data_IF_151091444553
#
_entry.id   IF_151091444553
#
_cell.length_a   1.000
_cell.length_b   1.000
_cell.length_c   1.000
_cell.angle_alpha   90.00
_cell.angle_beta   90.00
_cell.angle_gamma   90.00
#
_symmetry.space_group_name_H-M   'P 1'
#
loop_
_entity.id
_entity.type
_entity.pdbx_description
1 polymer ?
#
# COMPACT_ATOMS: atom_id res chain seq x y z
N UNK A 1 -20.84 -7.62 55.26
CA UNK A 1 -22.15 -7.35 54.21
C UNK A 1 -20.87 -6.75 53.15
N UNK A 2 -19.83 -5.95 53.75
CA UNK A 2 -19.00 -5.65 52.89
C UNK A 2 -17.83 -6.47 51.87
N UNK A 3 -17.84 -7.30 52.33
CA UNK A 3 -16.74 -8.73 51.52
C UNK A 3 -17.05 -8.63 50.21
N UNK A 4 -18.54 -9.09 50.41
CA UNK A 4 -19.33 -9.71 49.20
C UNK A 4 -19.69 -8.92 48.08
N UNK A 5 -19.89 -7.63 48.58
CA UNK A 5 -19.59 -6.30 47.44
C UNK A 5 -18.64 -6.09 46.97
N UNK A 6 -16.99 -6.08 47.44
CA UNK A 6 -16.14 -5.88 46.68
C UNK A 6 -15.62 -6.76 45.38
N UNK A 7 -16.53 -8.47 46.32
CA UNK A 7 -16.13 -9.05 44.68
C UNK A 7 -17.10 -8.64 43.74
N UNK A 8 -18.21 -8.81 44.32
CA UNK A 8 -19.18 -7.86 43.03
C UNK A 8 -18.77 -7.19 41.59
N UNK A 9 -18.11 -5.90 42.66
CA UNK A 9 -17.59 -5.01 42.16
C UNK A 9 -15.88 -5.17 40.87
N UNK A 10 -15.14 -5.97 41.77
CA UNK A 10 -14.14 -6.61 40.80
C UNK A 10 -14.39 -7.31 39.91
N UNK A 11 -15.48 -8.71 39.64
CA UNK A 11 -15.80 -8.83 38.50
C UNK A 11 -16.72 -8.47 37.69
N UNK A 12 -17.32 -7.37 37.74
CA UNK A 12 -18.13 -6.25 37.19
C UNK A 12 -16.41 -5.73 36.60
N UNK A 13 -15.50 -5.10 37.24
CA UNK A 13 -14.78 -4.52 36.29
C UNK A 13 -14.05 -5.23 35.70
N UNK A 14 -13.43 -6.34 36.22
CA UNK A 14 -12.77 -7.27 35.06
C UNK A 14 -13.47 -7.74 33.58
N UNK A 15 -15.15 -7.65 33.62
CA UNK A 15 -16.01 -7.94 32.59
C UNK A 15 -16.10 -6.96 31.65
N UNK A 16 -16.07 -5.85 32.00
CA UNK A 16 -15.96 -4.11 31.35
C UNK A 16 -14.14 -4.07 30.71
N UNK A 17 -13.03 -4.65 31.63
CA UNK A 17 -11.85 -4.58 30.68
C UNK A 17 -11.83 -5.67 29.70
N UNK A 18 -11.93 -6.73 29.55
CA UNK A 18 -12.63 -7.98 28.58
C UNK A 18 -13.17 -7.27 27.26
N UNK A 19 -14.35 -6.20 27.30
CA UNK A 19 -14.97 -6.30 26.29
C UNK A 19 -13.63 -4.53 25.53
N UNK A 20 -13.09 -4.25 26.12
CA UNK A 20 -12.41 -3.09 25.03
C UNK A 20 -11.20 -3.87 24.54
N UNK A 21 -10.85 -4.89 23.99
CA UNK A 21 -9.80 -5.83 23.07
C UNK A 21 -10.32 -6.33 22.35
N UNK A 22 -11.55 -6.16 21.98
CA UNK A 22 -11.97 -6.55 20.31
C UNK A 22 -11.72 -5.10 19.62
N UNK A 23 -10.05 -4.90 19.46
CA UNK A 23 -9.21 -4.40 18.45
C UNK A 23 -10.03 -4.97 17.11
N UNK A 24 -10.98 -4.00 16.39
CA UNK A 24 -11.62 -4.87 15.27
C UNK A 24 -10.71 -4.62 14.41
N UNK A 25 -10.02 -5.75 13.75
CA UNK A 25 -8.71 -6.61 13.19
C UNK A 25 -9.60 -5.84 11.58
N UNK A 26 -8.83 -4.76 11.47
CA UNK A 26 -9.07 -3.58 10.44
C UNK A 26 -8.92 -4.45 9.33
N UNK A 27 -9.39 -4.37 8.13
CA UNK A 27 -9.21 -5.16 6.74
C UNK A 27 -8.44 -5.09 5.96
N UNK A 28 -7.07 -5.17 5.90
CA UNK A 28 -6.29 -4.89 4.45
C UNK A 28 -6.62 -4.62 3.42
N UNK A 29 -6.27 -3.64 2.85
CA UNK A 29 -6.70 -2.58 1.81
C UNK A 29 -5.43 -3.16 0.58
N UNK A 30 -5.84 -3.16 -0.38
CA UNK A 30 -5.32 -3.50 -1.50
C UNK A 30 -4.53 -2.50 -2.30
N UNK A 31 -3.42 -2.82 -2.21
CA UNK A 31 -1.93 -1.52 -2.53
C UNK A 31 -1.60 -2.19 -4.02
N UNK A 32 -1.07 -1.12 -5.04
CA UNK A 32 0.07 -1.59 -5.65
C UNK A 32 1.21 -0.29 -5.73
N UNK A 33 2.18 -0.33 -5.81
CA UNK A 33 3.10 0.87 -6.26
C UNK A 33 3.33 0.29 -7.91
N UNK A 34 3.42 1.63 -8.53
CA UNK A 34 4.43 1.82 -10.53
C UNK A 34 5.09 2.13 -9.72
N UNK A 35 6.57 1.71 -10.92
CA UNK A 35 7.41 2.53 -11.56
C UNK A 35 7.73 3.74 -11.11
N UNK A 36 8.65 4.87 -10.25
CA UNK A 36 7.96 6.18 -10.42
C UNK A 36 9.06 6.54 -11.39
N UNK A 37 8.92 8.07 -11.99
CA UNK A 37 9.40 8.30 -13.02
C UNK A 37 10.47 8.89 -12.21
N UNK A 38 11.57 8.99 -13.26
CA UNK A 38 13.13 9.42 -12.89
C UNK A 38 13.12 11.05 -13.81
N UNK A 39 12.51 11.83 -12.99
CA UNK A 39 13.12 13.54 -13.29
C UNK A 39 14.26 14.23 -12.66
N UNK A 40 14.98 14.30 -12.31
CA UNK A 40 16.48 14.02 -12.25
C UNK A 40 17.08 14.59 -12.91
N UNK A 41 17.63 15.91 -13.09
CA UNK A 41 18.76 16.09 -13.86
C UNK A 41 19.93 14.88 -14.59
N UNK A 42 20.29 14.02 -13.61
CA UNK A 42 21.46 13.73 -13.55
C UNK A 42 21.15 11.92 -14.13
N UNK A 43 19.50 11.47 -14.39
CA UNK A 43 19.48 10.28 -14.77
C UNK A 43 20.51 9.44 -13.77
N UNK A 44 20.25 9.26 -12.12
CA UNK A 44 21.30 8.29 -11.13
C UNK A 44 20.34 7.07 -11.35
N UNK A 45 21.50 6.48 -11.33
CA UNK A 45 21.47 4.53 -11.00
C UNK A 45 22.06 4.05 -9.83
N UNK A 46 20.84 3.28 -9.30
CA UNK A 46 21.08 2.18 -8.03
C UNK A 46 21.99 1.62 -8.20
N UNK A 47 22.64 0.71 -7.49
CA UNK A 47 23.82 -0.50 -7.20
C UNK A 47 23.65 -1.58 -7.94
N UNK A 48 21.88 -1.55 -8.29
CA UNK A 48 21.94 -2.53 -9.23
C UNK A 48 21.51 -2.55 -10.67
N UNK A 49 22.09 -0.89 -11.42
CA UNK A 49 21.64 -0.40 -13.12
C UNK A 49 20.53 -0.34 -12.82
N UNK A 50 19.62 0.10 -12.04
CA UNK A 50 18.24 0.07 -12.35
C UNK A 50 18.20 1.89 -11.93
N UNK A 51 16.83 1.98 -12.83
CA UNK A 51 16.76 3.97 -13.04
C UNK A 51 16.45 4.00 -11.40
N UNK A 52 16.48 5.52 -10.53
CA UNK A 52 15.91 5.82 -9.42
C UNK A 52 15.34 5.55 -9.02
N UNK A 53 14.26 6.03 -10.13
CA UNK A 53 12.34 6.04 -9.70
C UNK A 53 12.26 4.72 -9.35
N UNK A 54 12.82 3.47 -10.38
CA UNK A 54 12.63 2.08 -10.30
C UNK A 54 12.94 1.40 -8.74
N UNK A 55 14.35 2.10 -8.23
CA UNK A 55 14.28 1.68 -6.43
C UNK A 55 14.06 1.78 -5.45
N UNK A 56 13.31 3.19 -5.78
CA UNK A 56 12.57 4.07 -5.50
C UNK A 56 10.98 3.09 -4.67
N UNK A 57 10.73 2.87 -5.93
CA UNK A 57 9.20 2.33 -6.18
C UNK A 57 9.48 0.60 -5.34
N UNK A 58 10.49 -0.22 -5.11
CA UNK A 58 11.17 -1.15 -4.95
C UNK A 58 11.05 -0.90 -3.53
N UNK A 59 11.77 0.06 -2.81
CA UNK A 59 12.21 0.34 -1.90
C UNK A 59 10.53 0.33 -1.20
N UNK A 60 10.03 1.17 -1.49
CA UNK A 60 8.55 1.71 -0.86
C UNK A 60 7.40 0.22 -0.41
N UNK A 61 7.74 -0.66 -1.77
CA UNK A 61 7.03 -1.71 -1.84
C UNK A 61 7.55 -2.74 -0.53
N UNK A 62 8.37 -2.83 -0.56
CA UNK A 62 9.59 -3.50 0.23
C UNK A 62 9.08 -3.10 1.91
N UNK A 63 9.06 -2.06 2.12
CA UNK A 63 8.28 -1.65 3.47
C UNK A 63 6.94 -1.28 3.57
N UNK A 64 6.22 -1.27 2.61
CA UNK A 64 4.80 -1.39 3.07
C UNK A 64 4.54 -2.95 2.98
N UNK A 65 5.02 -3.77 2.48
CA UNK A 65 4.68 -5.50 2.68
C UNK A 65 5.14 -5.75 4.02
N UNK A 66 6.37 -5.16 4.44
CA UNK A 66 6.99 -5.42 5.52
C UNK A 66 6.01 -4.76 6.67
N UNK A 67 5.03 -3.68 6.54
CA UNK A 67 4.81 -3.21 7.20
C UNK A 67 2.88 -4.23 7.90
N UNK A 68 2.98 -5.10 6.82
CA UNK A 68 1.79 -5.76 7.50
C UNK A 68 0.60 -5.19 7.37
N UNK A 69 0.71 -3.69 7.24
CA UNK A 69 -0.73 -3.24 7.17
C UNK A 69 -1.97 -3.54 5.86
N UNK A 70 -0.85 -3.69 4.70
CA UNK A 70 -1.68 -3.65 3.14
C UNK A 70 -1.59 -5.03 2.79
N UNK A 71 -2.41 -5.28 1.82
CA UNK A 71 -2.27 -6.20 0.88
C UNK A 71 -1.43 -5.75 -0.37
N UNK A 72 -0.23 -6.01 -0.67
CA UNK A 72 0.93 -5.39 -1.16
C UNK A 72 0.63 -6.30 -2.50
N UNK A 73 -0.04 -5.70 -3.83
CA UNK A 73 0.01 -6.12 -5.09
C UNK A 73 1.20 -6.12 -6.13
N UNK A 74 1.98 -7.19 -6.49
CA UNK A 74 2.80 -6.94 -7.59
C UNK A 74 2.19 -6.28 -9.10
N UNK A 75 3.20 -5.22 -9.68
CA UNK A 75 2.52 -4.56 -10.57
C UNK A 75 3.76 -4.78 -11.69
N UNK A 76 5.54 -4.73 -11.21
CA UNK A 76 6.45 -4.43 -11.55
C UNK A 76 7.12 -5.76 -12.76
N UNK A 77 6.43 -7.05 -12.34
CA UNK A 77 6.81 -8.11 -12.74
C UNK A 77 5.58 -8.74 -13.57
N UNK A 78 4.34 -7.75 -13.48
CA UNK A 78 3.63 -8.47 -14.25
C UNK A 78 3.43 -8.95 -15.82
N UNK A 79 4.26 -8.73 -16.39
CA UNK A 79 4.32 -9.00 -18.36
C UNK A 79 4.75 -10.34 -17.95
N UNK A 80 5.36 -10.72 -16.81
CA UNK A 80 6.51 -11.96 -16.32
C UNK A 80 5.38 -13.06 -16.29
N UNK A 81 4.64 -12.22 -15.37
CA UNK A 81 3.74 -12.80 -14.12
C UNK A 81 2.74 -13.79 -15.10
N UNK A 82 1.89 -12.97 -16.31
CA UNK A 82 1.31 -12.94 -17.40
C UNK A 82 1.89 -14.07 -18.55
N UNK A 83 2.85 -14.06 -18.84
CA UNK A 83 3.55 -14.76 -19.09
C UNK A 83 3.69 -16.33 -19.44
N UNK A 84 4.43 -16.11 -17.85
CA UNK A 84 3.83 -17.78 -17.11
C UNK A 84 2.59 -18.34 -17.49
N UNK A 85 1.72 -17.64 -16.95
CA UNK A 85 0.22 -17.84 -16.53
C UNK A 85 -0.65 -18.26 -18.50
N UNK A 86 0.64 -17.85 -19.21
CA UNK A 86 -0.38 -18.12 -20.95
C UNK A 86 0.87 -19.26 -20.87
N UNK A 87 1.65 -19.77 -20.75
CA UNK A 87 2.30 -21.01 -20.59
C UNK A 87 1.83 -22.38 -20.35
N UNK A 88 1.09 -21.79 -19.03
CA UNK A 88 0.27 -22.60 -18.17
C UNK A 88 -0.85 -22.81 -19.01
N UNK A 89 -1.69 -22.30 -19.66
CA UNK A 89 -2.84 -22.37 -20.82
C UNK A 89 -2.57 -23.21 -22.43
N UNK A 90 -0.93 -22.92 -22.88
CA UNK A 90 -0.64 -23.72 -23.71
C UNK A 90 -0.48 -24.67 -23.84
N UNK A 91 -1.14 -25.34 -22.21
CA UNK A 91 -0.79 -27.19 -22.29
C UNK A 91 0.99 -27.38 -22.10
N UNK A 92 1.84 -26.60 -22.61
CA UNK A 92 3.20 -26.73 -22.21
C UNK A 92 3.83 -27.62 -21.14
N UNK A 93 2.81 -27.25 -19.72
CA UNK A 93 2.61 -27.66 -18.47
C UNK A 93 1.99 -28.37 -18.10
N UNK A 94 1.96 -29.04 -17.48
CA UNK A 94 0.35 -29.94 -16.51
C UNK A 94 -0.55 -29.30 -16.03
N UNK A 95 -2.08 -29.69 -15.79
CA UNK A 95 -2.86 -28.37 -15.56
C UNK A 95 -2.37 -28.38 -13.98
N UNK A 96 -2.11 -29.06 -13.37
CA UNK A 96 -2.06 -29.25 -11.70
C UNK A 96 -0.41 -28.12 -11.33
N UNK A 97 0.18 -27.86 -12.08
CA UNK A 97 1.72 -26.53 -12.03
C UNK A 97 0.92 -25.41 -12.81
N UNK A 98 0.38 -25.42 -13.78
CA UNK A 98 -0.63 -24.17 -14.77
C UNK A 98 -0.77 -23.12 -13.03
N UNK A 99 -0.28 -22.15 -12.98
CA UNK A 99 -0.86 -21.09 -12.11
C UNK A 99 -2.31 -20.86 -12.46
N UNK A 100 -3.17 -20.64 -11.53
CA UNK A 100 -5.02 -20.49 -12.28
C UNK A 100 -4.20 -18.80 -12.66
N UNK A 101 -4.77 -18.80 -14.19
CA UNK A 101 -4.85 -18.15 -15.35
C UNK A 101 -6.61 -16.56 -14.26
N UNK A 102 -5.86 -15.74 -14.47
CA UNK A 102 -6.61 -14.59 -14.70
C UNK A 102 -7.05 -13.92 -13.38
N UNK A 103 -6.61 -14.08 -12.89
CA UNK A 103 -7.29 -13.33 -11.51
C UNK A 103 -6.14 -12.84 -10.40
N UNK A 104 -5.90 -12.16 -11.04
CA UNK A 104 -5.20 -10.88 -10.84
C UNK A 104 -5.96 -10.16 -9.63
N UNK A 105 -5.58 -9.83 -8.30
CA UNK A 105 -6.58 -9.22 -7.58
C UNK A 105 -6.57 -7.85 -7.56
N UNK A 106 -7.93 -7.32 -8.15
CA UNK A 106 -8.04 -5.64 -8.03
C UNK A 106 -6.92 -4.92 -7.28
N UNK A 107 -6.66 -4.12 -7.51
CA UNK A 107 -5.69 -3.05 -6.25
C UNK A 107 -7.42 -1.95 -6.26
N UNK A 108 -6.78 -1.66 -4.90
CA UNK A 108 -7.57 -0.57 -4.56
C UNK A 108 -7.32 0.73 -4.56
N UNK A 109 -5.92 0.63 -4.56
CA UNK A 109 -5.00 2.24 -4.66
C UNK A 109 -3.78 2.10 -5.34
N UNK A 110 -3.59 2.66 -6.01
CA UNK A 110 -1.88 2.98 -6.89
C UNK A 110 -1.29 4.05 -6.63
N UNK A 111 -0.36 3.67 -6.28
CA UNK A 111 0.81 4.32 -6.06
C UNK A 111 1.76 4.69 -6.94
N UNK A 112 1.42 6.14 -7.33
CA UNK A 112 2.26 6.23 -8.74
C UNK A 112 3.02 7.83 -8.10
N UNK A 113 4.43 7.75 -9.14
CA UNK A 113 5.53 8.85 -8.62
C UNK A 113 6.53 9.20 -9.41
N UNK A 114 7.16 10.28 -8.83
CA UNK A 114 8.12 10.67 -9.80
C UNK A 114 9.77 10.91 -9.28
N UNK A 115 10.48 11.25 -8.95
CA UNK A 115 12.03 11.29 -8.93
C UNK A 115 12.08 12.50 -9.18
N UNK A 116 12.02 13.84 -8.09
CA UNK A 116 12.42 14.97 -8.91
C UNK A 116 13.73 15.49 -8.24
N UNK A 117 14.31 15.50 -7.40
CA UNK A 117 15.47 15.71 -6.76
C UNK A 117 16.17 14.43 -5.81
N UNK A 118 17.10 13.70 -6.58
CA UNK A 118 18.21 12.94 -5.95
C UNK A 118 19.15 13.35 -5.95
N UNK A 119 20.44 13.29 -5.14
CA UNK A 119 21.67 13.42 -4.82
C UNK A 119 22.42 14.37 -4.19
N UNK A 120 23.51 14.16 -4.08
CA UNK A 120 24.75 15.37 -2.91
C UNK A 120 24.51 16.86 -3.55
N UNK A 121 24.01 17.94 -2.11
CA UNK A 121 23.95 19.07 -2.81
C UNK A 121 25.74 19.46 -2.15
N UNK A 122 26.12 20.57 -2.53
CA UNK A 122 27.55 20.99 -2.01
C UNK A 122 26.61 22.69 -0.96
N UNK A 123 26.96 21.91 0.28
CA UNK A 123 26.89 23.25 1.54
C UNK A 123 28.32 24.06 1.44
N UNK A 124 28.10 24.60 0.64
CA UNK A 124 29.12 26.51 0.59
C UNK A 124 28.95 27.09 2.46
N UNK A 125 29.08 26.06 3.41
CA UNK A 125 28.80 26.92 4.76
C UNK A 125 30.44 27.25 5.01
N UNK A 126 31.11 28.52 4.37
CA UNK A 126 31.96 28.75 4.70
C UNK A 126 32.85 30.19 4.18
N UNK A 127 31.71 30.82 2.75
CA UNK A 127 32.25 31.86 1.94
C UNK A 127 32.51 33.23 2.73
N UNK A 128 31.72 33.36 4.27
CA UNK A 128 32.07 34.47 4.92
C UNK A 128 33.22 34.32 5.77
N UNK A 129 34.04 33.72 5.92
CA UNK A 129 35.44 33.42 7.29
C UNK A 129 36.12 33.61 6.20
N UNK A 130 36.05 32.87 4.36
CA UNK A 130 37.58 32.83 4.30
C UNK A 130 38.50 34.53 4.14
N UNK A 131 37.18 35.41 3.78
CA UNK A 131 37.59 36.52 3.52
C UNK A 131 38.50 37.18 4.74
N UNK A 132 38.41 36.77 5.66
CA UNK A 132 39.42 37.30 6.82
C UNK A 132 40.38 36.08 7.72
N UNK A 133 41.19 34.85 6.68
CA UNK A 133 42.17 34.92 7.16
C UNK A 133 42.25 33.61 8.18
N UNK A 134 41.07 33.52 8.71
CA UNK A 134 41.01 32.20 9.99
C UNK A 134 40.23 31.08 9.22
N UNK A 135 41.17 29.93 8.46
CA UNK A 135 40.56 29.01 7.89
C UNK A 135 40.25 27.81 8.68
N UNK A 136 38.86 27.99 9.43
CA UNK A 136 38.37 26.81 9.95
C UNK A 136 36.76 26.36 9.48
N UNK A 137 36.86 26.28 7.86
CA UNK A 137 36.29 26.09 7.35
C UNK A 137 35.44 24.32 7.74
N UNK A 138 34.04 24.21 8.29
CA UNK A 138 33.84 23.23 8.52
C UNK A 138 33.20 22.78 7.22
N UNK A 139 33.17 22.45 6.27
CA UNK A 139 33.12 21.29 5.15
C UNK A 139 31.71 20.55 5.40
N UNK A 140 30.68 20.55 4.90
CA UNK A 140 29.56 19.47 5.24
C UNK A 140 29.04 19.00 3.89
N UNK A 141 28.69 18.01 4.27
CA UNK A 141 28.22 17.36 2.92
C UNK A 141 26.14 17.15 3.22
N UNK A 142 25.44 17.78 2.36
CA UNK A 142 23.75 17.39 2.10
C UNK A 142 23.66 16.75 1.14
N UNK A 143 22.56 15.76 1.79
CA UNK A 143 21.99 14.73 0.38
C UNK A 143 20.36 15.67 0.39
N UNK A 144 19.80 15.46 -1.00
CA UNK A 144 18.29 16.05 -1.01
C UNK A 144 17.84 14.58 -1.70
N UNK A 145 16.47 14.24 -1.72
CA UNK A 145 15.40 13.58 -2.06
C UNK A 145 14.31 14.12 -2.15
N UNK A 146 13.53 14.06 -3.68
CA UNK A 146 12.66 14.92 -3.41
C UNK A 146 12.01 13.79 -4.23
N UNK A 147 10.65 13.43 -3.89
CA UNK A 147 9.30 12.44 -4.41
C UNK A 147 8.07 13.39 -4.39
N UNK A 148 7.77 13.60 -5.99
CA UNK A 148 6.18 13.53 -6.12
C UNK A 148 5.73 12.66 -6.14
N UNK A 149 4.54 12.08 -5.35
CA UNK A 149 3.55 10.78 -5.37
C UNK A 149 2.35 11.51 -5.12
N UNK A 150 1.22 10.13 -5.53
CA UNK A 150 -0.21 10.87 -6.37
C UNK A 150 -0.67 9.68 -5.81
N UNK A 151 -1.89 9.19 -5.01
CA UNK A 151 -2.42 7.97 -4.35
C UNK A 151 -3.85 8.15 -5.50
N UNK A 152 -4.17 7.34 -6.11
CA UNK A 152 -4.88 7.09 -6.91
C UNK A 152 -6.05 5.74 -6.79
N UNK A 153 -7.23 6.37 -6.80
CA UNK A 153 -8.33 5.18 -6.71
C UNK A 153 -8.65 4.29 -8.40
N UNK A 154 -8.36 2.88 -8.18
CA UNK A 154 -7.97 2.55 -9.71
C UNK A 154 -9.40 2.20 -9.77
N UNK A 155 -10.38 2.03 -9.04
CA UNK A 155 -11.78 1.93 -9.67
C UNK A 155 -12.57 2.89 -10.58
N UNK A 156 -12.30 4.14 -10.22
CA UNK A 156 -12.62 5.89 -10.67
C UNK A 156 -11.63 6.51 -11.48
N UNK A 157 -10.07 6.42 -11.71
CA UNK A 157 -9.39 6.91 -11.73
C UNK A 157 -8.75 8.13 -10.90
N UNK A 158 -9.54 8.44 -10.39
CA UNK A 158 -9.48 9.68 -9.32
C UNK A 158 -8.29 9.58 -8.56
N UNK A 159 -7.75 10.98 -8.02
CA UNK A 159 -6.54 11.23 -7.39
C UNK A 159 -7.28 11.86 -6.51
N UNK A 160 -6.59 11.07 -5.35
CA UNK A 160 -7.47 10.86 -3.71
C UNK A 160 -6.32 11.96 -2.99
N UNK A 161 -5.60 11.93 -3.29
CA UNK A 161 -4.70 12.97 -3.25
C UNK A 161 -3.13 12.86 -3.64
N UNK A 162 -2.23 14.52 -4.08
CA UNK A 162 -0.88 14.07 -4.37
C UNK A 162 0.00 15.03 -3.46
N UNK A 163 1.18 15.18 -2.87
CA UNK A 163 1.90 15.03 -2.16
C UNK A 163 3.46 15.51 -2.96
N UNK A 164 4.00 16.50 -2.54
CA UNK A 164 5.55 16.57 -2.69
C UNK A 164 6.54 16.10 -1.18
N UNK A 165 7.13 14.95 -1.48
CA UNK A 165 7.81 14.65 -0.55
C UNK A 165 9.24 14.71 -0.31
N UNK A 166 9.92 16.37 0.20
CA UNK A 166 11.79 16.43 0.21
C UNK A 166 11.99 16.12 1.55
N UNK A 167 12.93 15.25 1.54
CA UNK A 167 14.33 15.14 2.53
C UNK A 167 15.92 15.44 2.35
N UNK A 168 16.16 15.79 3.33
CA UNK A 168 17.77 16.85 3.17
C UNK A 168 18.32 16.06 4.91
N UNK A 169 19.15 15.67 4.33
CA UNK A 169 20.30 14.99 5.46
C UNK A 169 21.41 15.29 5.38
N UNK A 170 22.25 16.44 6.18
CA UNK A 170 23.89 17.12 6.28
C UNK A 170 24.02 16.33 6.96
N UNK A 171 25.37 15.96 6.65
CA UNK A 171 26.32 15.40 7.92
C UNK A 171 27.90 16.46 7.45
N UNK A 172 28.07 16.82 9.17
CA UNK A 172 29.28 17.75 9.31
C UNK A 172 30.90 16.82 8.93
N UNK A 173 31.73 17.46 8.56
CA UNK A 173 33.07 16.83 8.57
C UNK A 173 33.05 16.06 7.09
N UNK A 174 32.33 15.64 6.21
CA UNK A 174 32.09 14.38 5.49
C UNK A 174 32.64 15.72 3.68
N UNK A 175 33.85 14.77 3.22
CA UNK A 175 33.96 15.60 2.10
C UNK A 175 33.60 14.43 0.84
N UNK A 176 33.06 14.86 0.05
CA UNK A 176 31.84 14.28 -0.80
C UNK A 176 32.16 14.52 -2.30
N UNK A 177 32.62 14.14 -3.36
CA UNK A 177 32.45 14.30 -4.70
C UNK A 177 31.11 14.32 -5.27
N UNK A 178 30.37 15.51 -5.13
CA UNK A 178 28.80 15.50 -5.68
C UNK A 178 28.54 15.03 -7.30
N UNK A 179 29.82 15.07 -7.70
CA UNK A 179 29.65 14.34 -8.81
C UNK A 179 29.26 13.09 -9.39
N UNK A 180 30.00 12.16 -8.42
CA UNK A 180 29.86 10.88 -8.55
C UNK A 180 28.44 10.34 -7.30
N UNK A 181 27.40 9.77 -7.62
CA UNK A 181 26.93 9.10 -7.34
C UNK A 181 26.76 7.20 -6.94
N UNK A 182 28.01 6.92 -6.58
CA UNK A 182 27.69 5.76 -6.91
C UNK A 182 28.08 4.32 -5.18
N UNK A 183 27.15 3.59 -5.39
CA UNK A 183 27.00 2.47 -4.32
C UNK A 183 27.39 0.83 -4.72
N UNK A 184 28.12 0.42 -3.92
CA UNK A 184 28.85 -1.11 -4.10
C UNK A 184 28.32 -1.46 -4.27
N UNK A 185 26.79 -1.52 -2.87
CA UNK A 185 25.95 -2.48 -2.64
C UNK A 185 24.73 -1.99 -2.01
N UNK A 186 23.73 -2.29 -1.45
CA UNK A 186 22.72 -2.34 0.05
C UNK A 186 23.07 -1.82 0.94
N UNK A 187 23.98 -2.33 1.47
CA UNK A 187 24.52 -1.63 2.89
C UNK A 187 25.47 -0.38 2.68
N UNK A 188 26.41 -0.21 1.41
CA UNK A 188 26.70 1.13 1.48
C UNK A 188 25.57 2.22 1.12
N UNK A 189 24.83 2.07 0.54
CA UNK A 189 23.87 2.75 0.21
C UNK A 189 22.86 3.48 1.46
N UNK A 190 22.73 2.60 2.12
CA UNK A 190 21.93 2.74 3.54
C UNK A 190 22.55 3.56 4.64
N UNK A 191 23.75 3.29 4.59
CA UNK A 191 25.04 3.96 5.12
C UNK A 191 24.86 5.08 4.89
N UNK A 192 24.76 6.09 3.67
CA UNK A 192 25.11 6.93 3.60
C UNK A 192 24.16 8.25 3.30
N UNK A 193 23.90 9.61 3.36
CA UNK A 193 23.38 10.66 3.96
C UNK A 193 22.07 10.43 2.83
N UNK A 194 22.64 10.17 1.34
CA UNK A 194 21.26 9.86 0.69
C UNK A 194 20.60 8.74 0.98
N UNK A 195 20.91 7.20 0.84
CA UNK A 195 20.13 6.20 2.08
C UNK A 195 19.18 6.59 3.18
N UNK A 196 19.39 7.44 3.94
CA UNK A 196 19.07 7.92 4.95
C UNK A 196 17.77 8.96 4.54
N UNK A 197 18.10 9.88 3.50
CA UNK A 197 17.15 10.89 2.99
C UNK A 197 15.98 10.23 2.30
N UNK A 198 16.61 9.11 1.53
CA UNK A 198 15.39 8.21 0.89
C UNK A 198 14.89 6.66 1.90
N UNK A 199 15.11 6.63 2.79
CA UNK A 199 14.27 6.04 3.63
C UNK A 199 13.77 7.25 4.18
N UNK A 200 13.79 8.17 5.10
CA UNK A 200 12.60 8.97 5.52
C UNK A 200 12.06 10.04 4.18
N UNK A 201 11.83 9.40 3.54
CA UNK A 201 11.21 10.29 2.06
C UNK A 201 10.24 9.14 2.16
N UNK A 202 10.66 7.65 1.79
CA UNK A 202 9.65 6.25 1.67
C UNK A 202 8.98 6.20 3.42
N UNK A 203 9.53 6.60 4.20
CA UNK A 203 8.54 6.57 5.70
C UNK A 203 7.29 7.77 5.64
N UNK A 204 7.49 9.04 5.17
CA UNK A 204 6.85 9.92 5.38
C UNK A 204 5.76 9.54 3.84
N UNK A 205 6.26 9.25 3.11
CA UNK A 205 4.65 8.45 1.94
C UNK A 205 4.33 7.49 2.38
N UNK A 206 4.72 6.63 3.14
CA UNK A 206 3.87 5.81 4.28
C UNK A 206 2.77 5.67 5.30
N UNK A 207 3.61 7.13 5.84
CA UNK A 207 2.63 8.28 6.10
C UNK A 207 1.64 8.39 5.82
N UNK A 208 1.36 9.14 5.28
CA UNK A 208 0.84 9.88 3.80
C UNK A 208 -0.39 8.70 3.88
N UNK A 209 0.10 7.88 2.84
CA UNK A 209 -0.53 6.61 2.36
C UNK A 209 -1.82 6.24 3.80
N UNK A 210 -1.31 6.04 5.13
CA UNK A 210 -1.97 5.47 6.13
C UNK A 210 -2.86 6.31 6.09
N UNK A 211 -2.72 8.20 6.01
CA UNK A 211 -3.64 8.95 6.52
C UNK A 211 -5.27 9.06 5.12
N UNK A 212 -4.60 8.76 3.94
CA UNK A 212 -5.23 8.31 2.83
C UNK A 212 -6.26 7.11 3.04
N UNK A 213 -5.60 6.31 3.79
CA UNK A 213 -6.54 4.56 3.68
C UNK A 213 -7.79 4.95 4.30
N UNK A 214 -7.31 5.46 5.96
CA UNK A 214 -8.02 5.73 6.76
C UNK A 214 -9.82 6.40 5.86
N UNK A 215 -9.31 6.79 4.69
CA UNK A 215 -10.94 7.50 4.60
C UNK A 215 -11.39 6.71 3.80
N UNK A 216 -10.66 6.36 3.42
CA UNK A 216 -11.24 4.98 2.14
C UNK A 216 -12.00 4.08 2.66
N UNK A 217 -13.49 3.24 2.23
CA UNK A 217 -14.38 2.31 2.87
C UNK A 217 -13.34 1.16 2.59
N UNK A 218 -13.18 0.22 3.15
CA UNK A 218 -12.85 -1.22 2.79
C UNK A 218 -13.95 -2.03 2.03
N UNK A 219 -13.52 -2.49 0.93
CA UNK A 219 -14.35 -3.17 -0.14
C UNK A 219 -14.26 -4.29 -0.49
N UNK A 220 -14.81 -5.53 -0.89
CA UNK A 220 -14.45 -6.67 -1.44
C UNK A 220 -15.68 -6.81 -2.46
N UNK A 221 -15.30 -8.27 -3.41
CA UNK A 221 -16.57 -8.12 -4.21
C UNK A 221 -17.07 -9.64 -3.68
N UNK A 222 -18.50 -9.84 -4.06
CA UNK A 222 -19.06 -11.20 -3.93
C UNK A 222 -18.45 -12.29 -5.63
N UNK A 223 -17.92 -13.25 -5.58
CA UNK A 223 -17.24 -14.04 -6.58
C UNK A 223 -18.05 -15.01 -7.31
N UNK A 224 -18.93 -15.19 -6.13
CA UNK A 224 -19.99 -17.23 -6.46
C UNK A 224 -21.26 -16.63 -5.36
N UNK A 225 -22.34 -16.35 -5.99
CA UNK A 225 -23.56 -17.35 -4.63
C UNK A 225 -24.22 -18.70 -4.85
N UNK A 226 -24.06 -19.66 -4.04
CA UNK A 226 -24.81 -20.97 -4.06
C UNK A 226 -26.13 -20.98 -2.92
N UNK A 227 -27.45 -20.85 -3.20
CA UNK A 227 -27.60 -20.98 -2.34
C UNK A 227 -27.89 -20.16 -1.47
N UNK A 228 -27.40 -20.45 -0.08
CA UNK A 228 -27.91 -19.50 1.16
C UNK A 228 -26.10 -19.49 1.37
N UNK A 229 -25.02 -19.82 0.39
CA UNK A 229 -23.68 -19.64 0.90
C UNK A 229 -23.16 -18.25 -0.50
N UNK A 230 -22.39 -17.71 0.19
CA UNK A 230 -22.10 -16.16 -0.41
C UNK A 230 -20.20 -16.20 -0.76
N UNK A 231 -19.50 -16.59 -1.72
CA UNK A 231 -17.81 -16.51 -1.64
C UNK A 231 -17.24 -14.99 -1.63
N UNK A 232 -16.67 -14.31 -1.15
CA UNK A 232 -16.37 -13.36 -1.41
C UNK A 232 -14.65 -12.79 -1.37
N UNK A 233 -13.66 -12.17 -1.92
CA UNK A 233 -12.58 -11.91 -3.02
C UNK A 233 -11.63 -11.82 -1.79
N UNK A 234 -12.22 -11.58 -0.24
CA UNK A 234 -11.49 -11.19 0.52
C UNK A 234 -11.30 -12.70 2.05
N UNK A 235 -10.13 -12.90 2.31
CA UNK A 235 -9.80 -13.71 3.46
C UNK A 235 -9.06 -13.20 4.25
N UNK A 236 -8.22 -13.98 5.08
CA UNK A 236 -7.51 -14.37 6.31
C UNK A 236 -6.26 -13.46 5.76
N UNK A 237 -5.89 -13.26 4.73
CA UNK A 237 -4.52 -12.17 3.90
C UNK A 237 -5.30 -11.07 4.00
N UNK A 238 -6.45 -10.84 4.62
CA UNK A 238 -7.00 -9.29 3.86
C UNK A 238 -7.59 -8.89 5.55
N UNK A 239 -7.17 -9.92 6.55
CA UNK A 239 -7.65 -9.70 8.00
C UNK A 239 -9.17 -9.81 8.31
N UNK A 240 -9.97 -10.27 7.16
CA UNK A 240 -11.24 -11.46 7.70
C UNK A 240 -11.37 -12.23 8.48
N UNK A 241 -11.73 -11.95 9.43
CA UNK A 241 -12.67 -12.67 10.67
C UNK A 241 -13.24 -14.28 10.31
N UNK A 242 -13.56 -15.01 11.02
CA UNK A 242 -14.93 -15.84 11.01
C UNK A 242 -15.76 -15.40 12.24
N UNK A 243 -16.77 -15.12 11.81
CA UNK A 243 -17.91 -14.41 12.35
C UNK A 243 -17.98 -13.01 12.11
N UNK A 244 -16.98 -12.62 11.32
CA UNK A 244 -17.40 -11.32 10.73
C UNK A 244 -18.53 -10.90 9.90
N UNK A 245 -19.30 -9.39 10.05
CA UNK A 245 -20.40 -9.14 9.83
C UNK A 245 -20.16 -8.50 8.27
N UNK A 246 -20.52 -8.27 6.81
CA UNK A 246 -20.31 -7.23 6.03
C UNK A 246 -21.92 -6.96 5.41
N UNK A 247 -22.02 -5.89 4.85
CA UNK A 247 -23.25 -5.43 3.79
C UNK A 247 -23.11 -5.29 2.81
N UNK A 248 -23.84 -6.06 2.47
CA UNK A 248 -23.82 -6.36 0.88
C UNK A 248 -24.78 -4.95 -0.17
N UNK A 249 -23.76 -4.10 -1.34
CA UNK A 249 -24.55 -3.58 -2.01
C UNK A 249 -24.18 -4.14 -3.61
N UNK A 250 -26.05 -3.90 -3.81
CA UNK A 250 -25.84 -4.10 -5.26
C UNK A 250 -25.48 -2.88 -6.44
N UNK A 251 -24.54 -3.17 -7.23
CA UNK A 251 -23.85 -2.56 -8.15
C UNK A 251 -24.81 -1.90 -9.68
N UNK A 252 -25.52 -1.07 -9.59
CA UNK A 252 -26.42 -0.58 -10.85
C UNK A 252 -25.88 -0.45 -11.70
N UNK A 253 -26.41 -0.10 -12.96
CA UNK A 253 -25.19 0.71 -14.34
C UNK A 253 -24.23 1.34 -13.70
N UNK A 254 -23.03 1.50 -14.26
CA UNK A 254 -22.23 2.09 -14.70
C UNK A 254 -22.25 3.77 -14.92
N UNK A 255 -22.41 4.87 -14.17
CA UNK A 255 -22.89 6.29 -15.15
C UNK A 255 -21.15 6.62 -15.61
N UNK A 256 -21.73 6.77 -16.58
CA UNK A 256 -20.29 7.37 -17.81
C UNK A 256 -20.73 8.89 -18.10
N UNK A 257 -20.14 9.77 -17.92
CA UNK A 257 -19.74 11.22 -17.69
C UNK A 257 -19.53 11.26 -19.60
N UNK A 258 -21.08 11.96 -20.07
CA UNK A 258 -20.93 12.11 -21.62
C UNK A 258 -19.60 12.79 -22.43
N UNK A 259 -19.65 14.23 -21.97
CA UNK A 259 -18.17 14.90 -21.84
C UNK A 259 -16.91 14.11 -22.12
N UNK A 260 -16.66 13.79 -21.28
CA UNK A 260 -15.37 12.89 -20.61
C UNK A 260 -15.01 11.61 -20.89
N UNK A 261 -16.11 10.92 -21.18
CA UNK A 261 -16.46 9.25 -21.09
C UNK A 261 -15.77 8.67 -19.95
N UNK A 262 -15.49 9.46 -18.39
CA UNK A 262 -14.86 8.93 -17.66
C UNK A 262 -16.47 7.85 -16.78
N UNK A 263 -15.89 6.84 -15.93
CA UNK A 263 -16.98 6.53 -15.13
C UNK A 263 -17.25 7.78 -13.77
N UNK A 264 -18.48 8.01 -13.46
CA UNK A 264 -18.94 8.81 -12.32
C UNK A 264 -19.50 7.85 -11.22
N UNK A 265 -19.18 6.55 -11.24
CA UNK A 265 -19.44 5.32 -10.53
C UNK A 265 -20.72 4.80 -11.12
N UNK A 266 -21.78 3.76 -10.25
CA UNK A 266 -22.65 3.53 -10.16
C UNK A 266 -23.67 3.42 -9.08
N UNK A 267 -24.92 3.34 -9.10
CA UNK A 267 -26.07 3.15 -8.27
C UNK A 267 -25.76 2.25 -7.27
N UNK A 268 -25.39 2.42 -5.89
CA UNK A 268 -25.12 1.28 -5.11
C UNK A 268 -26.51 0.79 -3.79
N UNK A 269 -27.48 -0.01 -3.87
CA UNK A 269 -28.35 -0.18 -2.91
C UNK A 269 -28.12 -1.19 -2.25
N UNK A 270 -28.40 -1.38 -0.67
CA UNK A 270 -28.28 -1.93 0.09
C UNK A 270 -29.32 -3.02 -0.19
N UNK A 271 -28.44 -4.25 -0.07
CA UNK A 271 -28.93 -5.47 -0.18
C UNK A 271 -29.88 -6.13 0.48
N UNK A 272 -28.68 -6.76 1.39
CA UNK A 272 -28.44 -7.44 2.59
C UNK A 272 -27.22 -7.81 3.73
N UNK A 273 -27.46 -8.51 4.18
CA UNK A 273 -26.05 -8.96 4.98
C UNK A 273 -25.22 -10.70 4.99
N UNK A 274 -24.00 -10.37 4.85
CA UNK A 274 -23.03 -11.96 5.45
C UNK A 274 -22.49 -11.65 6.67
N UNK A 275 -22.95 -13.37 6.80
CA UNK A 275 -21.26 -13.53 8.07
C UNK A 275 -20.33 -14.69 7.50
N UNK A 276 -19.32 -14.64 7.69
CA UNK A 276 -18.39 -15.07 7.65
C UNK A 276 -17.74 -16.43 8.14
N UNK A 277 -17.83 -17.49 7.80
CA UNK A 277 -17.99 -18.80 8.10
C UNK A 277 -16.63 -19.60 8.12
N UNK A 278 -16.01 -19.63 7.14
CA UNK A 278 -14.73 -19.93 6.88
C UNK A 278 -13.52 -19.14 5.47
N UNK A 279 -12.18 -18.64 6.17
CA UNK A 279 -11.99 -17.22 5.60
C UNK A 279 -10.19 -17.71 4.90
N UNK A 280 -10.56 -19.47 4.45
CA UNK A 280 -9.25 -19.80 4.77
C UNK A 280 -9.41 -20.39 3.45
N UNK A 281 -9.78 -20.00 2.10
CA UNK A 281 -10.12 -20.49 0.75
C UNK A 281 -9.48 -20.09 0.06
N UNK A 282 -8.61 -20.49 -0.63
CA UNK A 282 -7.10 -20.47 -1.68
C UNK A 282 -6.40 -19.39 -0.72
N UNK A 283 -5.57 -20.25 0.25
CA UNK A 283 -4.66 -19.72 1.35
C UNK A 283 -5.27 -18.37 2.16
N UNK A 284 -6.73 -17.93 2.19
CA UNK A 284 -6.75 -17.06 2.67
C UNK A 284 -6.81 -15.80 1.64
N UNK A 285 -7.22 -15.91 0.66
CA UNK A 285 -7.60 -15.04 -0.43
C UNK A 285 -9.27 -14.61 -0.62
N UNK A 286 -10.16 -15.75 -0.34
CA UNK A 286 -11.35 -15.64 -0.24
C UNK A 286 -11.83 -16.41 1.37
N UNK A 287 -13.39 -16.10 1.09
CA UNK A 287 -14.09 -16.34 2.52
C UNK A 287 -15.11 -16.81 1.86
N UNK A 288 -15.99 -18.35 2.43
CA UNK A 288 -17.26 -18.53 2.29
C UNK A 288 -18.17 -17.98 3.52
N UNK A 289 -19.35 -17.25 3.19
CA UNK A 289 -19.92 -16.53 4.18
C UNK A 289 -21.51 -17.18 3.93
N UNK A 290 -22.31 -17.12 5.06
CA UNK A 290 -23.61 -17.54 4.57
C UNK A 290 -24.55 -15.79 5.12
N UNK A 291 -25.83 -16.04 3.91
CA UNK A 291 -26.62 -14.91 4.30
C UNK A 291 -27.14 -14.70 5.76
N UNK A 292 -27.31 -13.50 6.32
CA UNK A 292 -27.67 -13.60 7.38
C UNK A 292 -29.51 -12.66 7.17
N UNK A 293 -29.15 -11.98 6.08
CA UNK A 293 -30.34 -11.18 5.86
C UNK A 293 -30.36 -10.64 4.67
N UNK A 294 -31.71 -10.28 3.31
CA UNK A 294 -31.63 -9.71 2.60
C UNK A 294 -32.06 -11.03 1.43
N UNK A 295 -31.52 -10.54 -0.07
CA UNK A 295 -31.78 -11.81 -1.26
C UNK A 295 -31.31 -11.19 -2.29
N UNK A 296 -31.05 -11.40 -3.49
CA UNK A 296 -30.85 -10.80 -4.67
C UNK A 296 -29.68 -10.55 -4.90
N UNK A 297 -28.39 -11.30 -4.11
CA UNK A 297 -27.17 -11.70 -4.21
C UNK A 297 -26.52 -11.80 -5.76
N UNK A 298 -25.22 -10.90 -6.17
CA UNK A 298 -24.58 -11.42 -7.47
C UNK A 298 -23.74 -11.23 -7.52
N UNK A 299 -22.86 -12.31 -8.24
CA UNK A 299 -21.61 -11.87 -8.54
C UNK A 299 -21.04 -10.48 -8.91
N UNK A 300 -20.29 -9.86 -8.31
CA UNK A 300 -19.79 -8.61 -8.60
C UNK A 300 -20.06 -7.36 -7.40
N UNK A 301 -21.18 -7.94 -6.86
CA UNK A 301 -21.91 -7.10 -5.72
C UNK A 301 -20.75 -6.97 -4.63
N UNK A 302 -20.97 -4.97 -4.49
CA UNK A 302 -19.75 -4.98 -3.12
C UNK A 302 -20.50 -5.47 -1.86
N UNK A 303 -18.89 -5.45 -1.24
CA UNK A 303 -19.08 -5.93 0.06
C UNK A 303 -18.38 -4.85 0.92
N UNK A 304 -18.94 -4.59 2.08
CA UNK A 304 -18.28 -3.64 3.07
C UNK A 304 -18.07 -3.67 4.32
N UNK A 305 -17.49 -3.43 5.53
CA UNK A 305 -17.85 -3.34 6.69
C UNK A 305 -18.91 -2.83 7.09
N UNK A 306 -19.53 -3.12 8.11
CA UNK A 306 -21.03 -2.46 8.83
C UNK A 306 -20.27 -1.22 9.82
#
# INVERSE_FOLDING_TARGET
MYRKLNIVIIVLSVFLLVESFAALAQTKKRVAVFDFEDKTEHRWRWWTGQPVGQGMADMLTTELVKSGKYQVIERQGIEQIMQEQRLGQSGAVTQQTAAEVGKLLGVELAIIGAVTEFGYKKSDVGGFLKKKGLGLGIQSASAVVGIDVRFVNTNTGEILAADNVRKEETKKGLKIDTRQLSFKNKNAFDESIVGKATRAAIEDIMGKLDAQLENLPWQAKIVKVSGNIVYINAGSEANVNVGDIFDIYSVGEELIDPDTGLSLGAEETRVGEIKVTDNAIGNGKASKCVIVSGSGFQQGDLVRQK
#
